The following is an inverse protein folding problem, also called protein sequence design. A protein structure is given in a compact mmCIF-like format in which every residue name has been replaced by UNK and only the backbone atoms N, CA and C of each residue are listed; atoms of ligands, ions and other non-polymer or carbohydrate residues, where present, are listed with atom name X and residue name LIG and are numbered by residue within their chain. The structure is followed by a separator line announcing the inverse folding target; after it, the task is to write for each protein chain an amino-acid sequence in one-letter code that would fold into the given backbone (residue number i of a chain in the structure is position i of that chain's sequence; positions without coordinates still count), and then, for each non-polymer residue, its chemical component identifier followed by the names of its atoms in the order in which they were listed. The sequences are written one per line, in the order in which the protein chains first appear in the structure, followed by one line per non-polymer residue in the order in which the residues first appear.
data_IF_760635383359
#
_entry.id   IF_760635383359
#
_cell.length_a   1.000
_cell.length_b   1.000
_cell.length_c   1.000
_cell.angle_alpha   90.00
_cell.angle_beta   90.00
_cell.angle_gamma   90.00
#
_symmetry.space_group_name_H-M   'P 1'
#
loop_
_entity.id
_entity.type
_entity.pdbx_description
1 polymer ?
#
# COMPACT_ATOMS: atom_id res chain seq x y z
N UNK A 1 -13.76 -26.36 -5.74
CA UNK A 1 -13.49 -25.35 -6.69
C UNK A 1 -13.23 -25.42 -7.90
N UNK A 2 -14.01 -25.15 -9.24
CA UNK A 2 -13.30 -25.46 -10.32
C UNK A 2 -12.84 -23.98 -10.90
N UNK A 3 -11.70 -23.84 -11.42
CA UNK A 3 -10.51 -22.77 -11.54
C UNK A 3 -11.67 -22.30 -13.52
N UNK A 4 -11.41 -21.18 -13.36
CA UNK A 4 -12.24 -20.74 -14.76
C UNK A 4 -10.89 -18.97 -15.05
N UNK A 5 -11.34 -19.15 -16.87
CA UNK A 5 -10.44 -18.48 -17.26
C UNK A 5 -11.10 -16.96 -17.04
N UNK A 6 -10.75 -16.17 -16.68
CA UNK A 6 -10.93 -14.44 -17.03
C UNK A 6 -10.43 -13.88 -17.94
N UNK A 7 -11.43 -12.60 -18.67
CA UNK A 7 -11.20 -12.08 -20.21
C UNK A 7 -10.02 -10.91 -19.64
N UNK A 8 -9.33 -10.46 -20.50
CA UNK A 8 -8.83 -9.18 -20.14
C UNK A 8 -7.25 -9.08 -21.08
N UNK A 9 -6.78 -7.67 -20.43
CA UNK A 9 -4.91 -7.93 -20.86
C UNK A 9 -4.07 -9.64 -21.27
N UNK A 10 -3.33 -9.48 -22.42
CA UNK A 10 -2.83 -10.27 -22.51
C UNK A 10 -1.61 -10.50 -21.05
N UNK A 11 -1.47 -11.21 -21.02
CA UNK A 11 -0.57 -11.63 -19.72
C UNK A 11 0.93 -11.57 -19.73
N UNK A 12 1.20 -10.53 -20.56
CA UNK A 12 2.77 -10.21 -20.15
C UNK A 12 3.12 -9.65 -19.10
N UNK A 13 2.04 -8.79 -18.47
CA UNK A 13 2.41 -8.03 -17.69
C UNK A 13 2.36 -9.27 -16.27
N UNK A 14 3.72 -8.81 -15.38
CA UNK A 14 4.66 -9.58 -14.53
C UNK A 14 4.39 -8.55 -12.90
N UNK A 15 3.50 -8.94 -11.93
CA UNK A 15 3.10 -8.30 -11.09
C UNK A 15 4.08 -9.07 -9.83
N UNK A 16 4.63 -8.11 -9.15
CA UNK A 16 5.94 -8.46 -8.22
C UNK A 16 4.79 -8.82 -6.63
N UNK A 17 5.29 -9.82 -6.43
CA UNK A 17 4.72 -10.10 -4.67
C UNK A 17 5.53 -10.00 -3.70
N UNK A 18 6.87 -9.44 -4.36
CA UNK A 18 7.52 -8.76 -2.82
C UNK A 18 7.37 -6.78 -3.05
N UNK A 19 6.23 -6.74 -3.62
CA UNK A 19 6.11 -5.04 -3.29
C UNK A 19 4.52 -5.30 -3.35
N UNK A 20 4.14 -5.43 -1.86
CA UNK A 20 2.45 -5.79 -1.60
C UNK A 20 2.28 -4.06 -1.20
N UNK A 21 2.01 -3.65 -2.18
CA UNK A 21 0.79 -2.34 -2.52
C UNK A 21 0.18 -2.76 -3.54
N UNK A 22 -1.07 -3.27 -3.24
CA UNK A 22 -2.16 -3.45 -3.57
C UNK A 22 -3.20 -2.47 -2.95
N UNK A 23 -3.44 -1.56 -3.79
CA UNK A 23 -4.83 -0.33 -3.41
C UNK A 23 -5.88 -1.42 -4.46
N UNK A 24 -7.32 -0.65 -3.29
CA UNK A 24 -8.72 -1.28 -4.09
C UNK A 24 -9.29 0.18 -4.14
N UNK A 25 -9.47 0.84 -5.08
CA UNK A 25 -10.49 2.12 -5.86
C UNK A 25 -11.43 1.58 -6.35
N UNK A 26 -12.81 2.50 -6.20
CA UNK A 26 -13.69 2.15 -7.03
C UNK A 26 -14.15 0.85 -7.70
N UNK A 27 -14.02 0.10 -6.57
CA UNK A 27 -14.16 -1.34 -7.31
C UNK A 27 -13.11 -2.02 -8.25
N UNK A 28 -11.67 -1.76 -8.31
CA UNK A 28 -10.81 -2.28 -9.11
C UNK A 28 -9.87 -2.36 -7.86
N UNK A 29 -8.97 -3.65 -7.80
CA UNK A 29 -7.68 -3.57 -7.21
C UNK A 29 -6.71 -3.25 -8.15
N UNK A 30 -5.63 -2.66 -7.67
CA UNK A 30 -4.65 -2.44 -8.44
C UNK A 30 -3.12 -2.73 -8.45
N UNK A 31 -2.22 -2.92 -9.18
CA UNK A 31 -1.29 -3.51 -8.72
C UNK A 31 0.10 -3.07 -9.74
N UNK A 32 1.26 -2.25 -8.97
CA UNK A 32 2.26 -1.85 -9.84
C UNK A 32 2.88 -2.92 -10.45
N UNK A 33 2.34 -2.95 -12.34
CA UNK A 33 3.10 -4.12 -13.22
C UNK A 33 4.66 -3.79 -13.70
N UNK A 34 5.21 -4.58 -14.02
CA UNK A 34 6.54 -4.58 -15.22
C UNK A 34 5.63 -4.93 -16.65
N UNK A 35 5.65 -4.76 -17.42
CA UNK A 35 6.03 -4.88 -18.83
C UNK A 35 7.10 -5.71 -19.44
N UNK A 36 6.77 -6.84 -20.26
CA UNK A 36 7.86 -7.17 -20.79
C UNK A 36 8.27 -6.87 -22.21
N UNK A 37 9.80 -6.85 -23.01
CA UNK A 37 9.93 -5.76 -23.49
C UNK A 37 9.51 -6.00 -24.81
N UNK A 38 8.69 -5.17 -25.43
CA UNK A 38 8.20 -5.18 -26.96
C UNK A 38 9.00 -5.61 -28.15
N UNK A 39 9.92 -5.06 -27.80
CA UNK A 39 11.35 -5.05 -29.23
C UNK A 39 12.83 -5.78 -28.46
N UNK A 40 14.08 -5.69 -29.44
CA UNK A 40 15.18 -5.88 -28.87
C UNK A 40 15.71 -4.93 -27.89
N UNK A 41 14.71 -3.88 -27.47
CA UNK A 41 15.65 -2.86 -26.79
C UNK A 41 15.19 -3.33 -25.16
N UNK A 42 15.98 -3.68 -24.23
CA UNK A 42 16.00 -4.05 -22.75
C UNK A 42 15.11 -3.37 -22.12
N UNK A 43 14.47 -2.05 -22.79
CA UNK A 43 13.37 -1.21 -22.01
C UNK A 43 12.24 -1.92 -21.67
N UNK A 44 12.11 -2.09 -20.11
CA UNK A 44 11.11 -2.37 -19.90
C UNK A 44 9.96 -1.53 -19.21
N UNK A 45 8.91 -1.25 -19.28
CA UNK A 45 8.15 -0.07 -19.32
C UNK A 45 6.88 -0.80 -17.63
N UNK A 46 7.11 0.24 -16.88
CA UNK A 46 5.82 -0.20 -15.18
C UNK A 46 4.44 0.88 -16.23
N UNK A 47 3.80 -0.75 -15.58
CA UNK A 47 2.35 0.44 -15.77
C UNK A 47 1.62 0.01 -14.32
N UNK A 48 0.15 -0.10 -14.41
CA UNK A 48 -0.94 -0.36 -12.95
C UNK A 48 -1.63 -1.50 -13.91
N UNK A 49 -1.79 -2.90 -13.23
CA UNK A 49 -2.16 -3.73 -13.60
C UNK A 49 -3.74 -3.70 -12.61
N UNK A 50 -4.79 -3.57 -13.24
CA UNK A 50 -6.37 -3.51 -12.72
C UNK A 50 -6.78 -4.50 -13.23
N UNK A 51 -7.55 -5.08 -11.87
CA UNK A 51 -8.71 -6.10 -12.16
C UNK A 51 -10.12 -5.21 -11.32
N UNK A 52 -10.86 -5.45 -12.25
CA UNK A 52 -12.74 -5.04 -11.89
C UNK A 52 -13.54 -6.14 -11.22
N UNK A 53 -13.66 -6.30 -9.84
CA UNK A 53 -14.14 -7.02 -9.27
C UNK A 53 -15.41 -7.55 -9.62
N UNK A 54 -16.25 -6.45 -10.13
CA UNK A 54 -17.47 -6.42 -10.64
C UNK A 54 -17.37 -7.47 -12.09
N UNK A 55 -17.15 -6.92 -13.14
CA UNK A 55 -16.83 -6.81 -14.60
C UNK A 55 -16.17 -8.73 -14.82
N UNK A 56 -15.40 -8.70 -13.68
CA UNK A 56 -14.21 -10.05 -13.73
C UNK A 56 -13.34 -9.87 -14.90
N UNK A 57 -12.49 -8.34 -14.75
CA UNK A 57 -11.90 -8.63 -16.36
C UNK A 57 -10.63 -7.50 -15.74
N UNK A 58 -9.39 -7.77 -16.28
CA UNK A 58 -8.52 -7.48 -16.36
C UNK A 58 -7.99 -5.95 -17.60
N UNK A 59 -7.79 -5.03 -17.14
CA UNK A 59 -7.29 -3.86 -17.48
C UNK A 59 -5.63 -3.13 -16.99
N UNK A 60 -5.30 -2.43 -18.00
CA UNK A 60 -3.95 -1.37 -18.07
C UNK A 60 -4.15 -0.17 -17.10
N UNK A 61 -3.69 0.65 -16.43
CA UNK A 61 -3.54 1.92 -16.63
C UNK A 61 -1.75 2.68 -16.33
N UNK A 62 -1.89 3.46 -17.32
CA UNK A 62 -0.77 4.01 -18.35
C UNK A 62 -0.07 5.00 -16.42
N UNK A 63 1.45 4.99 -16.09
CA UNK A 63 2.11 5.89 -15.71
C UNK A 63 2.76 6.51 -16.54
N UNK A 64 2.51 7.88 -16.22
CA UNK A 64 3.90 8.94 -16.74
C UNK A 64 5.22 8.48 -16.83
N UNK A 65 5.33 8.80 -18.19
CA UNK A 65 6.87 8.72 -18.46
C UNK A 65 8.29 8.63 -17.73
N UNK A 66 7.76 9.82 -16.93
CA UNK A 66 9.00 9.88 -15.24
C UNK A 66 8.83 8.98 -14.81
N UNK A 67 7.74 8.19 -14.33
CA UNK A 67 7.65 6.94 -13.44
C UNK A 67 7.63 5.76 -14.34
N UNK A 68 6.94 5.48 -15.64
CA UNK A 68 7.12 4.23 -16.38
C UNK A 68 8.76 3.64 -16.59
N UNK A 69 9.67 4.12 -16.66
CA UNK A 69 10.66 3.21 -16.63
C UNK A 69 11.09 1.79 -15.23
N UNK A 70 10.88 0.50 -15.93
CA UNK A 70 10.91 -0.46 -14.57
C UNK A 70 12.21 -0.23 -13.49
N UNK A 71 13.01 0.10 -14.02
CA UNK A 71 14.55 0.33 -13.01
C UNK A 71 13.91 1.07 -12.07
N UNK A 72 12.49 1.98 -12.05
CA UNK A 72 12.48 2.73 -10.65
C UNK A 72 10.79 1.95 -10.43
N UNK A 73 10.66 0.71 -10.64
CA UNK A 73 9.54 -0.12 -9.93
C UNK A 73 9.81 -0.18 -8.28
N UNK A 74 11.19 -0.88 -7.99
CA UNK A 74 11.31 -0.92 -6.43
C UNK A 74 11.65 0.35 -5.70
N UNK A 75 10.98 1.88 -6.22
CA UNK A 75 11.09 2.77 -5.73
C UNK A 75 9.65 3.55 -5.92
N UNK A 76 8.63 2.57 -6.36
CA UNK A 76 7.35 3.22 -6.39
C UNK A 76 6.27 2.69 -5.32
N UNK A 77 5.22 3.04 -4.79
CA UNK A 77 4.23 2.78 -4.06
C UNK A 77 3.11 2.90 -4.63
N UNK A 78 2.07 2.70 -4.12
CA UNK A 78 0.60 2.88 -5.31
C UNK A 78 -0.18 3.04 -3.84
N UNK A 79 -0.88 3.95 -3.60
CA UNK A 79 -1.75 4.52 -2.62
C UNK A 79 -3.32 4.92 -3.21
N UNK A 80 -4.20 4.85 -2.65
CA UNK A 80 -5.53 5.80 -2.44
C UNK A 80 -5.27 7.48 -1.84
N UNK A 81 -4.73 8.60 -2.34
CA UNK A 81 -4.90 9.67 -2.12
C UNK A 81 -5.60 10.77 -1.76
N UNK A 82 -6.25 11.14 -1.08
CA UNK A 82 -7.69 11.44 -1.12
C UNK A 82 -8.96 10.48 -1.78
N UNK A 83 -9.75 10.99 -3.07
CA UNK A 83 -10.53 11.07 -3.77
C UNK A 83 -9.57 10.08 -5.04
N UNK A 84 -8.08 10.05 -4.98
CA UNK A 84 -7.83 9.09 -6.46
C UNK A 84 -6.78 8.37 -5.87
N UNK A 85 -6.66 7.73 -7.18
CA UNK A 85 -5.54 6.72 -7.37
C UNK A 85 -3.82 7.70 -7.48
N UNK A 86 -3.02 7.64 -6.14
CA UNK A 86 -1.67 7.89 -6.60
C UNK A 86 -0.43 6.94 -6.20
N UNK A 87 0.52 7.09 -6.69
CA UNK A 87 2.13 6.95 -6.56
C UNK A 87 2.57 7.83 -6.05
N UNK A 88 3.89 7.11 -4.76
CA UNK A 88 4.56 7.69 -4.12
C UNK A 88 5.89 7.23 -4.85
N UNK A 89 6.94 8.07 -5.18
CA UNK A 89 8.45 7.66 -5.95
C UNK A 89 9.19 8.33 -4.51
N UNK A 90 9.74 7.60 -4.19
CA UNK A 90 11.03 7.47 -3.49
C UNK A 90 12.06 7.77 -4.44
N UNK A 91 13.20 9.15 -3.85
CA UNK A 91 13.77 9.30 -4.80
C UNK A 91 15.42 10.15 -3.59
N UNK A 92 15.81 9.62 -3.32
CA UNK A 92 17.31 10.02 -2.38
C UNK A 92 16.18 9.69 -0.52
N UNK A 93 16.44 10.70 0.01
CA UNK A 93 16.49 10.84 1.40
C UNK A 93 14.47 11.68 1.32
N UNK A 94 14.14 11.80 -0.01
CA UNK A 94 12.48 12.34 -0.18
C UNK A 94 11.83 11.54 -1.54
N UNK A 95 10.44 11.41 -1.18
CA UNK A 95 9.49 11.04 -2.36
C UNK A 95 8.50 12.45 -3.02
N UNK A 96 8.18 11.94 -4.09
CA UNK A 96 7.55 12.39 -4.49
C UNK A 96 6.03 11.73 -5.00
N UNK A 97 4.72 12.75 -4.51
CA UNK A 97 3.49 12.46 -4.50
C UNK A 97 3.23 12.68 -6.10
N UNK A 98 2.65 11.52 -6.56
CA UNK A 98 2.07 11.98 -7.53
C UNK A 98 0.18 10.99 -7.52
N UNK A 99 -0.89 11.99 -8.20
CA UNK A 99 -1.96 11.53 -8.47
C UNK A 99 -2.51 12.06 -9.62
N UNK A 100 -3.63 10.52 -10.19
CA UNK A 100 -4.32 10.29 -11.44
C UNK A 100 -5.72 11.46 -11.06
N UNK A 101 -5.62 12.48 -11.99
CA UNK A 101 -6.66 13.53 -11.58
C UNK A 101 -8.38 12.79 -12.51
N UNK A 102 -7.84 12.17 -13.50
CA UNK A 102 -9.06 11.52 -14.22
C UNK A 102 -8.78 10.15 -14.54
N UNK A 103 -9.58 9.54 -13.61
CA UNK A 103 -9.30 7.91 -13.83
C UNK A 103 -8.92 6.86 -15.37
N UNK A 104 -7.84 6.39 -15.18
CA UNK A 104 -6.95 6.12 -16.68
C UNK A 104 -6.60 7.03 -17.93
N UNK A 105 -6.74 8.12 -17.70
CA UNK A 105 -6.03 8.82 -18.16
C UNK A 105 -4.83 9.40 -17.82
N UNK A 106 -4.15 9.25 -18.71
CA UNK A 106 -2.26 9.01 -18.79
C UNK A 106 -2.08 10.94 -18.38
N UNK A 107 -2.41 11.61 -19.64
CA UNK A 107 -2.07 12.99 -18.85
C UNK A 107 -2.66 13.65 -17.98
N UNK A 108 -3.59 12.98 -17.06
CA UNK A 108 -4.20 13.56 -15.91
C UNK A 108 -3.10 13.23 -14.64
N UNK A 109 -2.09 12.54 -14.37
CA UNK A 109 -1.30 12.41 -13.97
C UNK A 109 -0.43 14.05 -13.57
N UNK A 110 -0.32 14.23 -12.38
CA UNK A 110 0.22 15.56 -11.54
C UNK A 110 1.09 14.99 -10.82
N UNK A 111 2.25 15.99 -10.88
CA UNK A 111 3.02 15.71 -9.29
C UNK A 111 2.39 16.71 -8.36
N UNK A 112 1.98 16.29 -6.76
CA UNK A 112 1.29 17.31 -6.05
C UNK A 112 2.01 17.94 -5.43
N UNK A 113 3.19 17.32 -4.63
CA UNK A 113 4.18 17.79 -3.75
C UNK A 113 5.35 16.78 -3.28
N UNK A 114 6.43 17.38 -2.90
CA UNK A 114 7.40 16.47 -2.55
C UNK A 114 7.70 16.54 -1.06
N UNK A 115 7.58 15.32 -0.02
CA UNK A 115 7.88 14.77 0.96
C UNK A 115 9.28 14.75 1.13
N UNK A 116 9.79 15.67 2.44
CA UNK A 116 11.28 15.31 2.90
C UNK A 116 11.27 14.32 4.15
N UNK A 117 12.26 13.36 3.60
CA UNK A 117 12.20 12.33 4.92
C UNK A 117 13.49 12.53 5.48
N UNK A 118 14.36 13.19 5.59
CA UNK A 118 15.87 14.00 5.87
C UNK A 118 15.21 13.93 7.56
N UNK A 119 14.32 14.03 8.11
CA UNK A 119 13.99 14.57 9.48
C UNK A 119 13.72 13.16 10.36
N UNK A 120 14.07 11.65 10.43
CA UNK A 120 14.23 10.83 10.89
C UNK A 120 12.93 9.93 10.27
N UNK A 121 12.20 10.30 9.32
CA UNK A 121 11.37 9.36 8.75
C UNK A 121 11.88 8.71 7.66
N UNK A 122 11.40 7.12 7.65
CA UNK A 122 11.68 6.36 6.66
C UNK A 122 10.72 5.93 5.55
N UNK A 123 9.69 6.69 5.66
CA UNK A 123 8.05 5.70 4.61
C UNK A 123 7.27 6.27 4.86
N UNK A 124 6.75 6.72 3.83
CA UNK A 124 5.41 6.90 3.72
C UNK A 124 4.05 5.66 4.24
N UNK A 125 3.76 5.88 5.07
CA UNK A 125 2.50 4.74 5.52
C UNK A 125 0.75 4.74 4.90
N UNK A 126 1.12 5.61 4.65
CA UNK A 126 -0.83 6.25 3.83
C UNK A 126 -0.92 7.27 4.03
N UNK A 127 -2.38 7.68 3.35
CA UNK A 127 -2.85 8.96 3.18
C UNK A 127 -4.04 9.35 4.12
N UNK A 128 -4.03 9.86 4.76
CA UNK A 128 -5.62 10.67 5.64
C UNK A 128 -6.33 10.64 4.08
N UNK A 129 -7.51 10.96 4.82
CA UNK A 129 -8.58 11.61 3.69
C UNK A 129 -8.31 13.12 3.21
N UNK A 130 -8.15 13.66 3.76
CA UNK A 130 -7.60 14.97 3.21
C UNK A 130 -6.22 15.35 2.79
N UNK A 131 -5.98 13.73 2.30
CA UNK A 131 -4.11 14.16 1.96
C UNK A 131 -2.90 14.16 1.97
N UNK A 132 -3.41 14.63 3.47
CA UNK A 132 -1.82 14.33 3.96
C UNK A 132 -1.58 13.23 4.35
N UNK A 133 0.03 13.04 3.82
CA UNK A 133 1.09 11.74 4.16
C UNK A 133 1.00 11.54 5.71
N UNK A 134 1.38 10.14 5.49
CA UNK A 134 0.96 9.71 7.36
C UNK A 134 3.14 9.29 6.94
N UNK A 135 3.34 9.57 8.19
CA UNK A 135 5.23 9.06 7.63
C UNK A 135 5.85 7.90 8.80
N UNK A 136 6.14 7.41 8.69
CA UNK A 136 6.84 6.23 9.44
C UNK A 136 8.17 7.05 10.06
N UNK A 137 8.69 7.41 11.07
CA UNK A 137 9.17 8.36 11.98
C UNK A 137 9.97 7.41 12.99
N UNK A 138 11.39 7.07 13.27
CA UNK A 138 11.84 5.85 14.05
C UNK A 138 11.71 4.58 14.10
N UNK A 139 12.24 3.55 14.10
CA UNK A 139 11.87 2.07 14.67
C UNK A 139 11.96 2.15 16.30
N UNK A 140 10.32 2.47 16.46
CA UNK A 140 10.09 1.54 17.76
C UNK A 140 10.54 0.06 18.38
N UNK A 141 11.02 -0.27 18.91
CA UNK A 141 11.70 -2.23 19.09
C UNK A 141 10.57 -1.94 20.19
N UNK A 142 9.91 -3.12 19.61
CA UNK A 142 8.84 -3.50 21.08
C UNK A 142 7.57 -2.62 20.88
N UNK A 143 6.57 -3.22 19.94
CA UNK A 143 5.20 -2.53 20.10
C UNK A 143 4.15 -4.20 20.23
N UNK A 144 4.83 -4.94 20.39
CA UNK A 144 4.20 -6.27 20.03
C UNK A 144 3.51 -6.43 18.50
N UNK A 145 3.65 -5.17 17.69
CA UNK A 145 3.33 -5.65 16.49
C UNK A 145 4.34 -6.40 15.43
N UNK A 146 4.48 -7.43 15.02
CA UNK A 146 5.69 -7.89 14.28
C UNK A 146 5.21 -7.79 12.61
N UNK A 147 5.27 -6.56 12.47
CA UNK A 147 5.18 -6.61 10.84
C UNK A 147 6.82 -7.21 10.37
N UNK A 148 6.51 -8.07 9.31
CA UNK A 148 7.72 -8.27 8.54
C UNK A 148 8.63 -7.21 8.27
N UNK A 149 9.73 -7.26 7.76
CA UNK A 149 10.78 -6.42 7.77
C UNK A 149 10.55 -5.73 6.37
N UNK A 150 9.92 -6.26 5.57
CA UNK A 150 9.59 -5.91 4.24
C UNK A 150 8.36 -5.17 4.21
N UNK A 151 7.66 -4.21 4.56
CA UNK A 151 6.94 -2.95 3.87
C UNK A 151 5.55 -3.50 3.80
N UNK A 152 4.85 -4.38 4.42
CA UNK A 152 3.46 -4.53 4.82
C UNK A 152 2.89 -3.79 6.04
N UNK A 153 2.38 -2.85 6.17
CA UNK A 153 1.12 -2.56 7.61
C UNK A 153 -0.04 -2.29 6.82
N UNK A 154 -1.10 -2.75 7.13
CA UNK A 154 -2.63 -2.46 6.24
C UNK A 154 -2.97 -1.83 7.74
N UNK A 155 -3.38 -0.26 7.23
CA UNK A 155 -3.80 0.28 7.84
C UNK A 155 -5.43 0.81 7.49
N UNK A 156 -6.49 -0.22 7.82
CA UNK A 156 -7.55 0.14 7.91
C UNK A 156 -8.39 1.17 8.17
N UNK A 157 -9.29 2.21 7.29
CA UNK A 157 -9.67 2.94 7.97
C UNK A 157 -10.93 2.26 9.09
N UNK A 158 -10.51 2.12 10.35
CA UNK A 158 -12.09 1.88 10.69
C UNK A 158 -13.27 2.46 10.96
N UNK A 159 -14.07 2.08 10.03
CA UNK A 159 -15.70 2.27 10.18
C UNK A 159 -16.63 1.30 11.35
N UNK A 160 -17.30 2.30 11.79
CA UNK A 160 -17.97 1.37 12.66
C UNK A 160 -18.80 0.52 12.19
N UNK A 161 -18.79 -0.80 12.22
CA UNK A 161 -19.95 -1.99 11.54
C UNK A 161 -20.75 -2.14 12.75
N UNK A 162 -22.00 -1.30 12.89
CA UNK A 162 -23.07 -1.81 13.85
C UNK A 162 -23.15 -3.66 14.36
N UNK A 163 -22.33 -4.35 13.83
CA UNK A 163 -22.07 -5.99 13.59
C UNK A 163 -22.20 -6.39 15.06
N UNK A 164 -22.20 -5.54 16.10
CA UNK A 164 -21.81 -5.92 16.99
C UNK A 164 -22.91 -5.57 18.50
N UNK A 165 -23.99 -4.92 18.18
CA UNK A 165 -24.70 -4.41 18.69
C UNK A 165 -25.78 -5.55 18.94
N UNK A 166 -25.62 -6.83 19.70
CA UNK A 166 -26.16 -8.08 19.96
C UNK A 166 -26.10 -9.19 21.07
N UNK A 167 -24.94 -9.30 21.60
CA UNK A 167 -24.45 -9.80 22.63
C UNK A 167 -23.95 -9.08 23.86
N UNK A 168 -24.83 -9.30 25.27
CA UNK A 168 -24.37 -8.73 26.21
C UNK A 168 -23.46 -9.48 26.79
N UNK A 169 -22.19 -8.48 26.72
CA UNK A 169 -20.85 -9.53 27.75
C UNK A 169 -21.24 -8.71 29.07
N UNK A 170 -21.68 -9.23 29.80
CA UNK A 170 -21.51 -9.19 31.65
C UNK A 170 -19.93 -8.81 31.61
N UNK A 171 -19.67 -7.85 32.38
CA UNK A 171 -18.24 -7.36 32.70
C UNK A 171 -17.66 -8.08 33.62
N UNK A 172 -16.49 -8.63 33.19
CA UNK A 172 -15.23 -9.57 33.58
C UNK A 172 -14.91 -8.43 34.75
N UNK A 173 -14.94 -8.86 36.13
CA UNK A 173 -14.29 -8.18 37.23
C UNK A 173 -12.99 -9.17 37.69
N UNK A 174 -12.31 -7.76 38.17
CA UNK A 174 -10.37 -8.36 37.63
C UNK A 174 -10.85 -8.57 39.34
N UNK A 175 -10.29 -9.73 39.80
CA UNK A 175 -10.20 -10.32 41.02
C UNK A 175 -8.41 -10.11 41.64
N UNK A 176 -7.80 -8.84 42.09
CA UNK A 176 -6.53 -8.63 42.45
C UNK A 176 -6.07 -9.42 43.83
N UNK A 177 -5.36 -10.58 43.27
CA UNK A 177 -4.30 -11.27 44.25
C UNK A 177 -3.78 -12.17 43.31
N UNK A 178 -2.11 -12.02 43.05
CA UNK A 178 -1.04 -12.48 44.18
C UNK A 178 -0.05 -11.72 43.93
N UNK A 179 0.89 -10.89 44.42
CA UNK A 179 2.14 -10.23 44.19
C UNK A 179 3.17 -11.41 45.05
N UNK A 180 3.51 -12.69 44.26
CA UNK A 180 4.72 -13.32 45.04
C UNK A 180 6.29 -12.65 44.99
N UNK A 181 6.87 -11.55 45.65
CA UNK A 181 8.16 -11.37 45.50
C UNK A 181 9.29 -12.18 45.62
N UNK A 182 9.91 -12.53 44.88
CA UNK A 182 10.89 -12.98 45.04
C UNK A 182 12.18 -12.12 45.58
N UNK A 183 12.77 -12.63 46.82
CA UNK A 183 13.85 -12.28 47.37
C UNK A 183 15.01 -12.71 46.46
N UNK A 184 16.24 -12.03 46.24
CA UNK A 184 17.56 -12.50 46.14
C UNK A 184 18.89 -11.79 47.27
N UNK A 185 18.45 -13.01 48.29
CA UNK A 185 19.55 -13.56 49.45
C UNK A 185 21.07 -13.52 48.72
N UNK A 186 21.95 -13.26 49.03
CA UNK A 186 23.37 -13.09 48.71
C UNK A 186 23.79 -14.11 49.42
N UNK A 187 24.95 -14.79 48.65
CA UNK A 187 26.46 -14.88 49.18
C UNK A 187 28.04 -14.48 47.87
#
# INVERSE_FOLDING_TARGET
MRWRRVRGVDVTLRAYSNMYCQVFFNGVVHWLSEKEPIDYSNARLSSILAFDIDNEVFGEVMLPRELANASKLPTLRIFVIGESLGVVKYVGCACDVWVMKEYCVEESWTRLYTVDLMRGAFRVMGFRKCGEALLEIGRVKDLGINGTITLSFYVDNYVESLLLLGRHLKPYTFDGDEIERHDYGKV
#
